data_IF_041803731983
#
_entry.id   IF_041803731983
#
_cell.length_a   1.000
_cell.length_b   1.000
_cell.length_c   1.000
_cell.angle_alpha   90.00
_cell.angle_beta   90.00
_cell.angle_gamma   90.00
#
_symmetry.space_group_name_H-M   'P 1'
#
loop_
_entity.id
_entity.type
_entity.pdbx_description
1 polymer ?
#
# COMPACT_ATOMS: atom_id res chain seq x y z
N UNK A 1 -23.25 13.21 -27.98
CA UNK A 1 -23.61 13.22 -26.37
C UNK A 1 -24.48 14.10 -25.72
N UNK A 2 -25.47 13.23 -25.18
CA UNK A 2 -26.71 14.09 -24.49
C UNK A 2 -26.33 15.10 -22.95
N UNK A 3 -27.09 15.91 -22.51
CA UNK A 3 -26.52 16.62 -21.24
C UNK A 3 -26.46 15.60 -20.10
N UNK A 4 -27.44 14.56 -20.54
CA UNK A 4 -27.56 13.70 -19.53
C UNK A 4 -26.67 13.11 -19.44
N UNK A 5 -26.09 12.49 -20.62
CA UNK A 5 -24.82 11.49 -20.55
C UNK A 5 -23.27 11.70 -19.63
N UNK A 6 -23.39 13.29 -19.73
CA UNK A 6 -22.46 14.35 -19.38
C UNK A 6 -22.66 13.98 -18.04
N UNK A 7 -23.96 14.71 -17.40
CA UNK A 7 -24.17 14.67 -16.13
C UNK A 7 -23.95 13.42 -15.43
N UNK A 8 -24.11 12.12 -15.92
CA UNK A 8 -23.91 11.20 -15.23
C UNK A 8 -22.40 10.75 -15.33
N UNK A 9 -21.67 11.08 -15.81
CA UNK A 9 -19.94 11.06 -16.28
C UNK A 9 -19.81 11.45 -14.94
N UNK A 10 -19.50 13.05 -15.04
CA UNK A 10 -19.54 13.77 -13.92
C UNK A 10 -19.91 13.44 -12.50
N UNK A 11 -20.50 12.90 -12.16
CA UNK A 11 -21.42 12.02 -11.16
C UNK A 11 -20.59 10.94 -10.62
N UNK A 12 -20.24 10.24 -11.42
CA UNK A 12 -19.51 9.17 -11.48
C UNK A 12 -18.33 9.05 -11.14
N UNK A 13 -17.65 9.92 -11.75
CA UNK A 13 -16.74 10.88 -11.71
C UNK A 13 -15.66 11.25 -9.77
N UNK A 14 -16.99 12.38 -9.33
CA UNK A 14 -16.85 12.32 -8.14
C UNK A 14 -17.07 11.91 -6.64
N UNK A 15 -18.17 10.21 -7.69
CA UNK A 15 -18.09 9.43 -6.34
C UNK A 15 -17.30 8.98 -6.67
N UNK A 16 -16.33 8.47 -7.58
CA UNK A 16 -14.98 7.41 -7.76
C UNK A 16 -13.47 8.34 -7.50
N UNK A 17 -14.07 9.62 -6.83
CA UNK A 17 -13.06 10.29 -6.28
C UNK A 17 -13.20 10.52 -4.84
N UNK A 18 -14.61 10.48 -4.18
CA UNK A 18 -14.63 10.29 -3.12
C UNK A 18 -14.42 9.18 -2.34
N UNK A 19 -14.07 8.06 -3.55
CA UNK A 19 -13.94 6.61 -2.80
C UNK A 19 -12.80 6.57 -2.81
N UNK A 20 -12.21 7.07 -3.81
CA UNK A 20 -10.59 7.18 -3.51
C UNK A 20 -9.61 7.67 -2.58
N UNK A 21 -10.43 9.09 -2.02
CA UNK A 21 -10.09 9.89 -0.73
C UNK A 21 -10.15 8.92 0.65
N UNK A 22 -11.79 8.27 0.58
CA UNK A 22 -11.26 7.39 1.61
C UNK A 22 -11.06 6.32 1.84
N UNK A 23 -10.80 5.42 0.65
CA UNK A 23 -9.10 4.88 0.47
C UNK A 23 -7.85 5.31 1.05
N UNK A 24 -7.54 6.58 0.47
CA UNK A 24 -6.07 7.31 0.98
C UNK A 24 -6.38 7.27 2.41
N UNK A 25 -7.19 7.16 3.12
CA UNK A 25 -6.89 7.51 4.37
C UNK A 25 -6.96 5.95 5.55
N UNK A 26 -7.65 4.79 4.54
CA UNK A 26 -7.59 3.54 5.38
C UNK A 26 -6.15 3.22 4.46
N UNK A 27 -5.04 3.53 3.63
CA UNK A 27 -4.21 3.30 3.41
C UNK A 27 -3.14 3.80 4.02
N UNK A 28 -3.31 5.04 5.15
CA UNK A 28 -2.49 5.76 6.05
C UNK A 28 -2.48 5.08 7.08
N UNK A 29 -3.61 4.77 7.68
CA UNK A 29 -3.99 3.52 8.65
C UNK A 29 -3.03 2.29 8.89
N UNK A 30 -2.49 2.02 7.42
CA UNK A 30 -2.52 0.43 6.97
C UNK A 30 -0.76 0.83 7.16
N UNK A 31 -0.17 1.80 6.55
CA UNK A 31 1.30 2.60 6.74
C UNK A 31 1.38 2.10 8.39
N UNK A 32 0.87 3.20 8.89
CA UNK A 32 0.56 3.51 10.30
C UNK A 32 1.23 2.11 11.19
N UNK A 33 0.22 1.82 10.58
CA UNK A 33 -0.04 0.21 11.85
C UNK A 33 1.47 -0.94 11.72
N UNK A 34 1.68 -0.93 10.58
CA UNK A 34 2.90 -1.56 10.19
C UNK A 34 4.45 -0.49 10.49
N UNK A 35 4.16 0.21 10.54
CA UNK A 35 5.66 1.14 11.15
C UNK A 35 5.14 1.33 13.09
N UNK A 36 4.04 1.07 13.71
CA UNK A 36 3.75 0.70 14.99
C UNK A 36 4.25 -0.35 15.31
N UNK A 37 4.29 -1.28 14.50
CA UNK A 37 4.67 -2.52 15.22
C UNK A 37 6.46 -2.79 15.01
N UNK A 38 6.78 -2.29 13.96
CA UNK A 38 8.13 -1.55 13.88
C UNK A 38 9.00 -0.76 14.84
N UNK A 39 8.58 0.09 15.34
CA UNK A 39 9.07 1.11 16.11
C UNK A 39 8.83 0.76 17.66
N UNK A 40 7.46 -0.09 18.02
CA UNK A 40 7.21 -0.12 19.32
C UNK A 40 7.91 -1.25 19.69
N UNK A 41 6.72 -2.78 19.69
CA UNK A 41 7.43 -4.11 19.84
C UNK A 41 8.83 -4.39 19.69
N UNK A 42 9.35 -4.18 18.41
CA UNK A 42 10.22 -4.46 18.04
C UNK A 42 11.68 -3.86 19.16
N UNK A 43 11.65 -3.01 19.16
CA UNK A 43 12.50 -2.08 19.91
C UNK A 43 12.57 -2.41 21.12
N UNK A 44 11.09 -2.73 21.70
CA UNK A 44 10.38 -2.98 23.45
C UNK A 44 11.17 -4.35 23.76
N UNK A 45 11.39 -5.18 22.82
CA UNK A 45 11.95 -6.69 22.91
C UNK A 45 13.51 -6.08 23.28
N UNK A 46 13.75 -5.82 22.10
CA UNK A 46 15.46 -5.39 22.48
C UNK A 46 15.90 -4.90 23.45
N UNK A 47 15.20 -3.68 24.04
CA UNK A 47 15.51 -2.94 25.58
C UNK A 47 14.93 -4.60 26.81
N UNK A 48 13.99 -4.90 26.48
CA UNK A 48 13.78 -6.32 27.41
C UNK A 48 15.09 -7.05 27.21
N UNK A 49 15.47 -7.73 26.09
CA UNK A 49 16.60 -8.92 26.34
C UNK A 49 18.24 -7.42 27.22
N UNK A 50 18.44 -6.23 26.77
CA UNK A 50 19.52 -6.00 27.26
C UNK A 50 19.29 -5.63 29.09
N UNK A 51 18.54 -5.51 29.38
CA UNK A 51 17.83 -5.31 30.97
C UNK A 51 17.59 -6.30 31.53
N UNK A 52 17.25 -7.76 30.63
CA UNK A 52 17.06 -8.60 32.10
C UNK A 52 18.04 -10.01 31.72
N UNK A 53 19.00 -9.77 30.59
CA UNK A 53 19.93 -11.02 30.37
C UNK A 53 21.39 -10.67 30.96
N UNK A 54 21.12 -9.93 31.59
CA UNK A 54 23.24 -9.61 32.51
C UNK A 54 22.90 -10.68 33.21
N UNK A 55 23.75 -11.68 32.39
CA UNK A 55 24.34 -13.25 33.04
C UNK A 55 23.53 -14.77 32.98
N UNK A 56 22.42 -14.46 32.59
CA UNK A 56 21.69 -15.70 31.94
C UNK A 56 21.77 -16.41 30.77
N UNK A 57 22.20 -17.92 30.87
CA UNK A 57 22.21 -17.78 29.76
C UNK A 57 21.00 -18.68 28.81
N UNK A 58 21.52 -17.40 27.92
CA UNK A 58 20.70 -17.00 26.57
C UNK A 58 20.24 -18.26 25.79
N UNK A 59 21.01 -19.27 25.21
CA UNK A 59 21.15 -20.36 24.93
C UNK A 59 20.63 -21.98 25.15
N UNK A 60 20.24 -21.74 26.28
CA UNK A 60 19.29 -23.12 26.68
C UNK A 60 18.39 -23.64 25.27
N UNK A 61 18.37 -24.94 25.07
CA UNK A 61 17.70 -25.37 24.15
C UNK A 61 16.49 -24.92 24.76
N UNK A 62 15.73 -24.99 25.72
CA UNK A 62 14.72 -24.25 26.16
C UNK A 62 14.41 -22.94 25.42
N UNK A 63 15.17 -21.97 25.81
CA UNK A 63 15.52 -20.35 25.04
C UNK A 63 15.52 -20.19 24.12
N UNK A 64 15.94 -21.13 23.19
CA UNK A 64 16.12 -21.40 21.92
C UNK A 64 15.07 -21.65 20.70
N UNK A 65 14.05 -22.74 21.43
CA UNK A 65 12.96 -23.03 20.73
C UNK A 65 12.06 -22.07 21.02
N UNK A 66 11.85 -21.97 22.27
CA UNK A 66 10.45 -20.84 22.95
C UNK A 66 10.41 -19.59 22.58
N UNK A 67 11.97 -18.74 22.96
CA UNK A 67 12.20 -17.47 22.88
C UNK A 67 12.64 -17.10 21.49
N UNK A 68 13.97 -17.59 21.03
CA UNK A 68 14.61 -17.23 19.76
C UNK A 68 13.89 -17.58 18.38
N UNK A 69 13.16 -18.99 18.57
CA UNK A 69 12.66 -19.58 17.39
C UNK A 69 11.79 -18.15 16.57
N UNK A 70 10.39 -18.19 17.89
CA UNK A 70 9.45 -16.92 17.17
C UNK A 70 10.07 -15.41 16.92
N UNK A 71 11.02 -14.91 17.64
CA UNK A 71 11.36 -14.11 17.54
C UNK A 71 12.38 -13.68 15.85
N UNK A 72 12.84 -14.91 15.60
CA UNK A 72 13.55 -14.93 14.37
C UNK A 72 12.66 -14.56 13.19
N UNK A 73 11.79 -15.98 13.60
CA UNK A 73 10.31 -15.71 12.10
C UNK A 73 9.48 -14.18 12.52
N UNK A 74 9.15 -13.69 13.28
CA UNK A 74 8.92 -12.63 13.70
C UNK A 74 9.69 -11.73 12.89
N UNK A 75 10.87 -11.20 13.33
CA UNK A 75 11.71 -10.41 12.52
C UNK A 75 12.26 -10.91 11.04
N UNK A 76 12.29 -11.91 9.78
CA UNK A 76 12.06 -12.72 9.01
C UNK A 76 10.39 -11.69 8.33
N UNK A 77 9.50 -12.22 9.46
CA UNK A 77 7.97 -11.56 8.67
C UNK A 77 7.67 -10.00 8.57
N UNK A 78 8.56 -9.26 9.52
CA UNK A 78 8.60 -8.14 9.61
C UNK A 78 9.18 -7.06 8.30
N UNK A 79 10.51 -8.10 8.61
CA UNK A 79 11.68 -7.35 7.23
C UNK A 79 10.60 -7.67 6.00
N UNK A 80 9.83 -8.87 5.64
CA UNK A 80 9.14 -9.37 4.59
C UNK A 80 7.61 -8.04 4.59
N UNK A 81 7.44 -7.76 5.29
CA UNK A 81 6.23 -6.46 5.92
C UNK A 81 6.28 -5.22 5.65
N UNK A 82 7.76 -4.72 5.94
CA UNK A 82 8.50 -3.75 5.34
C UNK A 82 8.71 -3.96 4.17
N UNK A 83 9.67 -4.49 3.42
CA UNK A 83 9.75 -4.92 2.10
C UNK A 83 8.51 -4.65 1.14
N UNK A 84 7.49 -5.60 1.58
CA UNK A 84 6.03 -5.22 0.85
C UNK A 84 5.39 -3.89 0.48
N UNK A 85 5.36 -2.95 1.78
CA UNK A 85 5.31 -1.94 1.94
C UNK A 85 6.42 -0.62 1.15
N UNK A 86 7.70 -0.70 1.23
CA UNK A 86 8.10 -0.06 0.19
C UNK A 86 8.04 -0.89 -0.75
N UNK A 87 7.95 -1.59 -1.61
CA UNK A 87 7.58 -1.55 -2.36
C UNK A 87 6.28 -1.29 -3.31
N UNK A 88 5.17 -1.11 -2.25
CA UNK A 88 4.38 -0.53 -2.52
C UNK A 88 4.50 1.38 -2.53
N UNK A 89 5.35 1.58 -1.87
CA UNK A 89 5.34 3.19 -1.80
C UNK A 89 6.38 3.87 -2.89
N UNK A 90 7.69 2.83 -3.05
CA UNK A 90 8.69 3.35 -3.88
C UNK A 90 8.66 3.37 -5.27
N UNK A 91 8.08 2.14 -5.62
CA UNK A 91 7.50 1.72 -7.14
C UNK A 91 6.80 2.93 -7.61
N UNK A 92 7.44 3.62 -8.22
CA UNK A 92 6.97 4.57 -9.31
C UNK A 92 5.72 4.38 -9.73
N UNK A 93 4.21 4.22 -9.24
CA UNK A 93 3.29 3.89 -10.37
C UNK A 93 2.79 4.55 -11.42
N UNK A 94 3.52 4.31 -12.57
CA UNK A 94 3.19 4.83 -13.82
C UNK A 94 1.71 5.10 -14.22
N UNK A 95 1.39 6.51 -13.57
CA UNK A 95 0.03 7.02 -13.61
C UNK A 95 -0.43 7.19 -15.03
N UNK A 96 -1.38 7.01 -15.86
CA UNK A 96 -1.62 7.11 -16.98
C UNK A 96 -2.48 8.78 -16.98
N UNK A 97 -1.83 10.01 -17.95
CA UNK A 97 -2.41 11.29 -17.86
C UNK A 97 -3.14 11.23 -18.93
N UNK A 98 -4.30 12.18 -19.15
CA UNK A 98 -4.99 12.60 -20.18
C UNK A 98 -3.63 13.76 -20.79
N UNK A 99 -3.82 13.65 -22.43
CA UNK A 99 -3.07 14.46 -22.99
C UNK A 99 -3.30 15.84 -22.98
N UNK A 100 -2.09 16.30 -22.97
CA UNK A 100 -1.91 17.86 -22.78
C UNK A 100 -2.58 18.61 -23.49
N UNK A 101 -2.95 19.77 -23.62
CA UNK A 101 -3.91 20.62 -24.74
C UNK A 101 -2.61 20.85 -25.40
N UNK A 102 -1.45 21.03 -25.19
CA UNK A 102 -0.39 20.66 -26.50
C UNK A 102 0.45 19.97 -26.69
N UNK A 103 -0.24 18.57 -26.75
CA UNK A 103 0.05 17.39 -27.80
C UNK A 103 -1.74 17.38 -28.39
N UNK A 104 -2.78 17.68 -28.07
CA UNK A 104 -4.32 18.06 -28.99
C UNK A 104 -3.65 18.80 -29.91
N UNK A 105 -3.39 20.10 -29.89
CA UNK A 105 -3.57 21.22 -30.59
C UNK A 105 -3.01 20.85 -32.21
N UNK A 106 -1.76 20.56 -32.16
CA UNK A 106 -1.09 19.62 -33.48
C UNK A 106 -2.21 19.21 -33.91
N UNK A 107 -3.23 17.75 -33.50
CA UNK A 107 -3.81 17.20 -34.12
C UNK A 107 -5.15 18.14 -34.97
N UNK A 108 -5.43 18.85 -34.27
CA UNK A 108 -6.28 20.01 -34.68
C UNK A 108 -5.76 21.11 -35.75
N UNK A 109 -4.79 21.71 -35.66
CA UNK A 109 -3.94 22.75 -36.46
C UNK A 109 -3.93 21.48 -37.96
N UNK A 110 -3.71 20.24 -37.96
CA UNK A 110 -3.83 19.59 -39.07
C UNK A 110 -4.63 19.07 -40.29
N UNK A 111 -6.06 19.26 -39.68
CA UNK A 111 -7.49 18.66 -40.15
C UNK A 111 -7.88 19.65 -40.87
N UNK A 112 -8.43 19.57 -42.30
CA UNK A 112 -8.90 20.30 -42.86
C UNK A 112 -10.59 20.50 -43.03
N UNK A 113 -11.10 20.06 -42.11
CA UNK A 113 -12.07 19.92 -42.02
C UNK A 113 -12.98 19.90 -40.17
N UNK A 114 -12.85 21.35 -39.90
CA UNK A 114 -12.71 21.80 -38.10
C UNK A 114 -13.66 21.24 -37.60
N UNK A 115 -15.10 20.54 -37.68
CA UNK A 115 -16.37 20.14 -37.68
C UNK A 115 -16.43 18.60 -37.36
N UNK A 116 -15.42 17.80 -38.20
CA UNK A 116 -15.18 16.15 -38.37
C UNK A 116 -13.87 16.18 -37.44
N UNK A 117 -13.05 16.93 -37.32
CA UNK A 117 -12.15 16.84 -36.60
C UNK A 117 -12.18 16.75 -34.82
N UNK A 118 -13.33 17.86 -34.52
CA UNK A 118 -14.06 17.78 -33.11
C UNK A 118 -14.40 16.89 -32.53
N UNK A 119 -15.23 16.16 -33.44
CA UNK A 119 -16.25 15.10 -33.31
C UNK A 119 -15.10 13.66 -33.11
N UNK A 120 -13.93 13.78 -34.14
CA UNK A 120 -13.33 12.57 -33.79
C UNK A 120 -12.31 13.17 -32.46
N UNK A 121 -11.71 13.71 -32.68
CA UNK A 121 -10.95 14.33 -31.24
C UNK A 121 -11.45 14.51 -29.78
N UNK A 122 -13.09 14.30 -30.12
CA UNK A 122 -14.40 14.73 -28.73
C UNK A 122 -13.53 12.88 -28.65
N UNK A 123 -14.57 11.89 -29.70
CA UNK A 123 -14.50 10.56 -29.42
C UNK A 123 -12.90 9.71 -28.95
N UNK A 124 -11.53 10.62 -29.45
CA UNK A 124 -10.69 9.95 -29.12
C UNK A 124 -10.16 10.20 -27.50
N UNK A 125 -10.28 11.35 -27.41
CA UNK A 125 -10.23 11.89 -25.98
C UNK A 125 -11.07 10.98 -24.36
N UNK A 126 -12.27 11.08 -25.07
CA UNK A 126 -12.89 9.99 -24.15
C UNK A 126 -12.63 8.39 -24.25
N UNK A 127 -12.40 8.03 -24.77
CA UNK A 127 -11.70 6.50 -25.05
C UNK A 127 -10.14 6.78 -24.55
N UNK A 128 -9.18 7.64 -24.42
CA UNK A 128 -7.92 7.80 -24.09
C UNK A 128 -8.21 8.23 -22.51
N UNK A 129 -9.09 8.70 -21.61
CA UNK A 129 -9.32 9.46 -20.57
C UNK A 129 -10.03 7.57 -20.44
N UNK A 130 -11.20 7.13 -20.90
CA UNK A 130 -11.52 5.66 -20.13
C UNK A 130 -10.40 4.77 -19.73
N UNK A 131 -9.38 4.45 -20.35
CA UNK A 131 -8.32 3.58 -20.65
C UNK A 131 -7.35 4.53 -19.76
N UNK A 132 -6.97 5.60 -19.41
CA UNK A 132 -6.18 5.95 -18.36
C UNK A 132 -6.89 5.92 -16.92
N UNK A 133 -7.88 5.74 -16.69
CA UNK A 133 -8.87 5.44 -15.55
C UNK A 133 -8.59 4.06 -15.31
N UNK A 134 -9.01 3.18 -16.37
CA UNK A 134 -9.15 1.81 -16.07
C UNK A 134 -7.52 1.28 -15.52
N UNK A 135 -6.68 2.05 -16.23
CA UNK A 135 -5.15 1.45 -16.24
C UNK A 135 -4.67 2.33 -14.85
N UNK A 136 -5.32 3.39 -14.38
CA UNK A 136 -4.63 4.03 -13.25
C UNK A 136 -5.19 3.22 -11.59
N UNK A 137 -7.15 2.61 -12.08
CA UNK A 137 -7.49 1.84 -11.17
C UNK A 137 -7.08 0.62 -10.82
N UNK A 138 -6.60 -0.18 -11.65
CA UNK A 138 -5.72 -1.39 -11.83
C UNK A 138 -4.49 -1.35 -11.03
N UNK A 139 -3.72 -0.14 -11.50
CA UNK A 139 -2.44 0.52 -10.20
C UNK A 139 -3.00 0.34 -9.04
N UNK A 140 -4.04 0.93 -8.53
CA UNK A 140 -4.25 1.31 -7.73
C UNK A 140 -4.79 -0.03 -7.01
N UNK A 141 -5.40 -0.66 -7.29
CA UNK A 141 -6.03 -1.88 -6.84
C UNK A 141 -4.58 -2.83 -6.55
N UNK A 142 -3.46 -2.74 -7.51
CA UNK A 142 -2.42 -3.62 -6.99
C UNK A 142 -1.76 -3.19 -5.99
N UNK A 143 -1.61 -1.68 -5.81
CA UNK A 143 -0.58 -1.15 -4.96
C UNK A 143 -1.65 -1.42 -3.29
N UNK A 144 -3.00 -1.30 -3.29
CA UNK A 144 -3.74 -1.60 -2.34
C UNK A 144 -3.30 -3.27 -1.73
N UNK A 145 -3.09 -4.15 -2.66
CA UNK A 145 -2.92 -5.58 -2.55
C UNK A 145 -1.62 -5.92 -1.65
N UNK A 146 -0.85 -5.18 -2.11
CA UNK A 146 0.39 -4.92 -1.53
C UNK A 146 0.46 -4.43 -0.16
N UNK A 147 0.08 -3.37 0.07
CA UNK A 147 -0.30 -2.81 1.62
C UNK A 147 -0.94 -3.95 2.24
N UNK A 148 -2.44 -4.61 2.13
CA UNK A 148 -2.90 -5.29 2.73
C UNK A 148 -2.30 -6.89 3.13
N UNK A 149 -1.34 -7.00 2.30
CA UNK A 149 -0.12 -8.34 2.45
C UNK A 149 0.80 -7.87 3.40
N UNK A 150 1.54 -6.54 2.98
CA UNK A 150 2.49 -6.04 4.26
C UNK A 150 1.57 -5.63 5.90
N UNK A 151 0.41 -5.55 5.77
CA UNK A 151 0.00 -5.12 7.35
C UNK A 151 -0.32 -6.44 7.90
N UNK A 152 -0.89 -7.58 6.76
CA UNK A 152 -0.87 -9.31 7.45
C UNK A 152 0.27 -9.89 7.68
N UNK A 153 1.35 -9.21 7.35
CA UNK A 153 2.70 -10.01 7.65
C UNK A 153 3.24 -9.49 8.63
N UNK A 154 2.65 -7.84 8.98
CA UNK A 154 3.03 -7.51 10.50
C UNK A 154 2.45 -7.93 11.44
N UNK A 155 1.09 -8.27 11.71
CA UNK A 155 0.22 -9.06 12.55
C UNK A 155 0.83 -9.56 12.55
N UNK A 156 1.23 -10.62 11.72
CA UNK A 156 1.82 -12.25 12.01
C UNK A 156 2.91 -12.29 12.83
N UNK A 157 4.00 -10.98 12.18
CA UNK A 157 4.90 -11.04 12.89
C UNK A 157 4.89 -10.79 14.71
N UNK A 158 3.65 -9.49 14.79
CA UNK A 158 2.89 -9.53 16.61
C UNK A 158 2.67 -10.57 17.09
N UNK A 159 2.10 -11.34 16.41
CA UNK A 159 1.46 -12.84 17.21
C UNK A 159 2.95 -13.28 17.55
N UNK A 160 3.98 -13.84 16.92
CA UNK A 160 4.92 -14.25 17.34
C UNK A 160 5.89 -13.65 17.93
N UNK A 161 6.08 -12.55 17.77
CA UNK A 161 6.03 -11.53 19.06
C UNK A 161 5.60 -11.90 20.73
N UNK A 162 4.41 -11.98 20.84
CA UNK A 162 3.54 -12.15 21.58
C UNK A 162 3.70 -13.69 22.49
N UNK A 163 4.13 -14.88 21.50
CA UNK A 163 4.46 -15.63 21.79
C UNK A 163 5.76 -15.62 22.39
N UNK A 164 6.57 -15.28 21.90
CA UNK A 164 8.29 -15.01 22.24
C UNK A 164 7.91 -14.73 23.92
N UNK A 165 7.35 -13.47 24.06
CA UNK A 165 7.41 -12.91 25.51
C UNK A 165 5.87 -13.76 26.75
N UNK A 166 5.30 -14.32 26.27
CA UNK A 166 4.31 -15.14 27.24
C UNK A 166 5.02 -16.30 28.01
N UNK A 167 5.87 -16.99 27.30
CA UNK A 167 6.61 -18.36 27.69
C UNK A 167 7.43 -17.57 28.96
N UNK A 168 8.54 -16.47 28.85
CA UNK A 168 9.44 -15.93 29.67
C UNK A 168 8.54 -15.24 30.73
N UNK A 169 7.70 -14.75 30.91
CA UNK A 169 6.80 -14.87 31.94
C UNK A 169 6.10 -15.38 33.34
N UNK A 170 6.89 -16.60 32.65
CA UNK A 170 6.32 -18.46 33.59
C UNK A 170 7.61 -18.61 34.15
N UNK A 171 8.55 -17.99 33.84
CA UNK A 171 10.13 -18.29 34.57
C UNK A 171 10.61 -17.64 35.77
N UNK A 172 9.49 -16.68 35.75
CA UNK A 172 10.03 -15.21 37.17
C UNK A 172 9.06 -15.47 38.21
N UNK A 173 8.49 -16.81 38.18
CA UNK A 173 7.44 -16.67 39.78
C UNK A 173 7.90 -18.28 40.57
#
# INVERSE_FOLDING_TARGET
MTSDSLKWLLDHAIAAYEREWRNTEKLKDRIGFVLSIAITPFPGVLVYLVVNFKGKPLFSISNAIFFWAPWIIAAITLGISIGLLAHALLRGFLYARVPLPSEILPYFEQHPEPDKALKEGQDSLLKEYAASVKHNFQQNQKRYRFLLLSQRSAFLALVFIILALQKNSWVIF
#
